data_IF_774792035276
#
_entry.id   IF_774792035276
#
_cell.length_a   1.000
_cell.length_b   1.000
_cell.length_c   1.000
_cell.angle_alpha   90.00
_cell.angle_beta   90.00
_cell.angle_gamma   90.00
#
_symmetry.space_group_name_H-M   'P 1'
#
loop_
_entity.id
_entity.type
_entity.pdbx_description
1 polymer ?
#
# COMPACT_ATOMS: atom_id res chain seq x y z
N UNK A 1 -39.42 34.04 -15.89
CA UNK A 1 -40.04 33.09 -14.96
C UNK A 1 -38.93 32.77 -14.64
N UNK A 2 -38.21 32.76 -13.32
CA UNK A 2 -37.03 31.79 -12.88
C UNK A 2 -37.41 30.62 -13.03
N UNK A 3 -37.49 29.01 -13.31
CA UNK A 3 -37.89 28.26 -12.25
C UNK A 3 -37.04 27.61 -10.78
N UNK A 4 -38.41 27.35 -9.80
CA UNK A 4 -37.67 27.16 -8.99
C UNK A 4 -37.09 25.95 -8.72
N UNK A 5 -35.62 25.76 -8.77
CA UNK A 5 -35.27 24.88 -8.75
C UNK A 5 -35.14 23.98 -7.39
N UNK A 6 -35.33 23.39 -7.43
CA UNK A 6 -35.67 22.22 -6.35
C UNK A 6 -34.37 22.02 -5.13
N UNK A 7 -34.28 22.24 -3.87
CA UNK A 7 -33.09 21.92 -2.93
C UNK A 7 -32.81 20.25 -3.59
N UNK A 8 -31.14 20.32 -3.92
CA UNK A 8 -31.04 18.87 -4.34
C UNK A 8 -30.71 18.23 -2.50
N UNK A 9 -30.43 17.42 -2.55
CA UNK A 9 -29.74 16.64 -1.31
C UNK A 9 -28.24 16.19 -1.64
N UNK A 10 -27.74 17.48 -1.58
CA UNK A 10 -26.04 17.39 -1.67
C UNK A 10 -25.53 15.82 -1.09
N UNK A 11 -25.77 15.69 0.56
CA UNK A 11 -25.20 14.68 1.37
C UNK A 11 -25.82 13.28 0.34
N UNK A 12 -27.15 13.35 -0.46
CA UNK A 12 -27.28 12.28 -1.53
C UNK A 12 -26.66 12.22 -2.80
N UNK A 13 -26.13 13.13 -3.33
CA UNK A 13 -25.25 12.89 -4.21
C UNK A 13 -24.21 13.13 -4.06
N UNK A 14 -23.49 12.85 -3.12
CA UNK A 14 -22.04 12.26 -2.18
C UNK A 14 -22.04 11.24 -2.34
N UNK A 15 -23.13 10.57 -1.70
CA UNK A 15 -23.48 9.09 -1.12
C UNK A 15 -23.65 8.60 -2.65
N UNK A 16 -24.09 8.68 -3.61
CA UNK A 16 -24.39 7.92 -5.08
C UNK A 16 -23.36 8.09 -5.86
N UNK A 17 -22.12 9.33 -5.32
CA UNK A 17 -20.83 9.07 -6.22
C UNK A 17 -20.11 8.33 -5.58
N UNK A 18 -19.61 7.87 -4.26
CA UNK A 18 -19.12 7.47 -3.42
C UNK A 18 -19.34 5.67 -3.88
N UNK A 19 -20.67 5.52 -4.13
CA UNK A 19 -21.49 4.15 -4.36
C UNK A 19 -20.95 3.80 -5.77
N UNK A 20 -20.59 4.65 -7.04
CA UNK A 20 -20.39 4.60 -7.92
C UNK A 20 -18.84 4.56 -8.28
N UNK A 21 -17.92 5.15 -7.41
CA UNK A 21 -16.72 4.91 -7.66
C UNK A 21 -16.62 3.91 -6.31
N UNK A 22 -16.81 3.13 -5.54
CA UNK A 22 -16.83 1.59 -5.04
C UNK A 22 -17.13 0.39 -6.15
N UNK A 23 -18.05 0.98 -6.88
CA UNK A 23 -18.43 -0.17 -7.73
C UNK A 23 -17.71 -0.37 -8.71
N UNK A 24 -17.04 0.88 -9.79
CA UNK A 24 -15.94 0.81 -10.65
C UNK A 24 -15.41 0.45 -10.20
N UNK A 25 -14.51 0.67 -8.72
CA UNK A 25 -13.17 -0.38 -8.00
C UNK A 25 -13.66 -1.56 -7.85
N UNK A 26 -14.40 -2.37 -7.83
CA UNK A 26 -14.85 -2.99 -7.75
C UNK A 26 -14.65 -3.97 -8.88
N UNK A 27 -15.47 -3.80 -9.94
CA UNK A 27 -15.47 -4.34 -11.23
C UNK A 27 -14.43 -4.51 -11.95
N UNK A 28 -13.70 -3.23 -11.66
CA UNK A 28 -12.28 -3.24 -12.37
C UNK A 28 -10.74 -3.70 -11.96
N UNK A 29 -11.16 -3.86 -10.45
CA UNK A 29 -10.15 -4.23 -9.87
C UNK A 29 -10.42 -5.90 -9.56
N UNK A 30 -11.63 -6.35 -10.00
CA UNK A 30 -12.25 -7.98 -9.44
C UNK A 30 -12.14 -7.91 -8.21
N UNK A 31 -12.22 -7.11 -7.06
CA UNK A 31 -12.30 -6.96 -5.83
C UNK A 31 -13.47 -7.70 -5.13
N UNK A 32 -14.61 -8.55 -5.99
CA UNK A 32 -16.07 -8.51 -5.62
C UNK A 32 -15.42 -10.31 -5.33
N UNK A 33 -16.27 -10.68 -4.57
CA UNK A 33 -17.23 -10.50 -3.40
C UNK A 33 -16.65 -9.99 -2.39
N UNK A 34 -17.06 -9.19 -1.08
CA UNK A 34 -18.34 -9.12 -0.79
C UNK A 34 -19.46 -8.07 -1.60
N UNK A 35 -18.90 -6.95 -2.45
CA UNK A 35 -20.06 -5.87 -2.75
C UNK A 35 -20.26 -4.57 -1.83
N UNK A 36 -20.52 -3.84 -2.63
CA UNK A 36 -20.39 -2.40 -2.01
C UNK A 36 -21.33 -2.10 -0.62
N UNK A 37 -22.37 -2.57 -0.91
CA UNK A 37 -23.42 -3.05 0.25
C UNK A 37 -22.63 -3.33 1.73
N UNK A 38 -21.72 -3.50 1.61
CA UNK A 38 -20.45 -4.24 2.55
C UNK A 38 -19.50 -2.86 3.40
N UNK A 39 -19.53 -1.37 2.43
CA UNK A 39 -18.69 -0.57 2.80
C UNK A 39 -20.04 0.89 3.57
N UNK A 40 -20.96 0.20 3.76
CA UNK A 40 -21.92 1.44 4.03
C UNK A 40 -22.96 0.70 4.95
N UNK A 41 -23.11 1.73 5.94
CA UNK A 41 -24.24 1.29 7.35
C UNK A 41 -25.46 1.03 6.68
N UNK A 42 -26.12 0.63 7.44
CA UNK A 42 -28.10 -0.07 6.90
C UNK A 42 -28.62 1.32 6.81
N UNK A 43 -28.53 2.40 6.89
CA UNK A 43 -29.19 3.64 6.68
C UNK A 43 -29.03 3.98 5.36
N UNK A 44 -27.14 4.35 5.19
CA UNK A 44 -26.33 4.40 3.70
C UNK A 44 -26.83 3.69 2.93
N UNK A 45 -27.04 2.04 3.10
CA UNK A 45 -27.86 0.60 2.13
C UNK A 45 -28.88 1.31 1.57
N UNK A 46 -29.64 1.71 2.54
CA UNK A 46 -31.54 1.84 2.07
C UNK A 46 -31.00 3.44 1.25
N UNK A 47 -30.43 3.98 1.04
CA UNK A 47 -30.65 5.27 0.56
C UNK A 47 -29.76 5.17 -1.34
N UNK A 48 -29.15 3.93 -1.22
CA UNK A 48 -28.55 3.79 -2.64
C UNK A 48 -29.24 4.33 -3.94
N UNK A 49 -30.32 4.10 -4.04
CA UNK A 49 -31.52 4.30 -5.56
C UNK A 49 -32.41 5.32 -4.42
N UNK A 50 -32.49 5.87 -3.86
CA UNK A 50 -33.36 7.29 -3.02
C UNK A 50 -33.29 8.04 -4.17
N UNK A 51 -34.36 8.72 -4.60
CA UNK A 51 -34.05 10.08 -5.55
C UNK A 51 -33.80 11.16 -5.03
N UNK A 52 -32.62 12.17 -5.57
CA UNK A 52 -32.02 13.24 -5.23
C UNK A 52 -33.06 14.29 -4.35
N UNK A 53 -34.15 13.96 -4.95
CA UNK A 53 -35.02 14.84 -3.62
C UNK A 53 -35.97 14.45 -2.76
N UNK A 54 -35.59 13.28 -2.08
CA UNK A 54 -35.86 12.25 -1.07
C UNK A 54 -34.85 13.27 0.09
N UNK A 55 -35.26 12.60 1.12
CA UNK A 55 -34.44 13.44 2.55
C UNK A 55 -33.67 12.42 3.70
N UNK A 56 -33.39 11.08 3.07
CA UNK A 56 -32.78 10.28 3.86
C UNK A 56 -31.87 10.40 4.72
N UNK A 57 -32.17 10.97 6.33
CA UNK A 57 -31.31 11.05 7.27
C UNK A 57 -29.12 10.16 6.79
N UNK A 58 -28.29 10.88 6.13
CA UNK A 58 -27.56 9.42 5.99
C UNK A 58 -26.68 10.46 7.04
N UNK A 59 -25.79 9.71 7.74
CA UNK A 59 -25.50 9.60 9.03
C UNK A 59 -23.60 10.34 8.27
N UNK A 60 -23.19 11.27 7.79
CA UNK A 60 -21.90 11.86 7.01
C UNK A 60 -21.30 11.90 7.78
N UNK A 61 -21.29 11.82 9.14
CA UNK A 61 -20.26 12.22 10.15
C UNK A 61 -19.76 11.04 11.47
N UNK A 62 -21.01 10.18 11.70
CA UNK A 62 -20.94 9.23 12.44
C UNK A 62 -21.16 7.93 12.22
N UNK A 63 -20.25 7.41 11.85
CA UNK A 63 -20.10 5.89 10.87
C UNK A 63 -19.71 5.06 12.11
N UNK A 64 -20.11 3.73 12.32
CA UNK A 64 -19.64 2.87 12.83
C UNK A 64 -18.12 2.26 12.47
N UNK A 65 -17.24 2.27 13.89
CA UNK A 65 -15.91 2.02 13.64
C UNK A 65 -15.55 0.75 12.54
N UNK A 66 -16.41 -0.64 12.89
CA UNK A 66 -16.38 -1.48 12.21
C UNK A 66 -16.49 -1.26 10.29
N UNK A 67 -17.27 -0.27 10.28
CA UNK A 67 -17.61 0.34 8.61
C UNK A 67 -16.34 0.98 8.43
N UNK A 68 -15.98 2.10 9.24
CA UNK A 68 -14.59 2.64 8.58
C UNK A 68 -13.41 1.86 8.36
N UNK A 69 -12.89 0.29 9.57
CA UNK A 69 -12.26 -0.83 9.26
C UNK A 69 -12.48 -0.63 7.75
N UNK A 70 -13.26 -1.74 7.83
CA UNK A 70 -13.68 -2.44 6.43
C UNK A 70 -13.86 -1.40 5.04
N UNK A 71 -13.85 -0.32 5.19
CA UNK A 71 -13.71 1.13 3.62
C UNK A 71 -12.03 1.06 3.81
N UNK A 72 -11.38 1.24 4.75
CA UNK A 72 -9.65 1.12 5.42
C UNK A 72 -9.44 -0.22 4.23
N UNK A 73 -9.41 -1.27 4.35
CA UNK A 73 -9.08 -2.31 4.13
C UNK A 73 -9.13 -2.41 2.54
N UNK A 74 -10.43 -1.74 2.57
CA UNK A 74 -11.49 -1.93 0.88
C UNK A 74 -9.89 -1.17 0.02
N UNK A 75 -9.61 0.08 0.55
CA UNK A 75 -8.77 0.90 -0.03
C UNK A 75 -7.63 0.91 -0.21
N UNK A 76 -7.19 0.27 1.09
CA UNK A 76 -5.82 -0.62 0.77
C UNK A 76 -5.61 -2.13 -0.10
N UNK A 77 -6.67 -2.37 -0.22
CA UNK A 77 -6.32 -3.54 -1.18
C UNK A 77 -6.49 -3.27 -2.35
N UNK A 78 -7.45 -2.51 -3.01
CA UNK A 78 -7.49 -1.41 -3.81
C UNK A 78 -6.24 -1.00 -4.79
N UNK A 79 -5.58 0.01 -3.69
CA UNK A 79 -4.48 0.85 -4.10
C UNK A 79 -3.03 -0.59 -4.56
N UNK A 80 -3.20 -1.77 -3.86
CA UNK A 80 -2.16 -3.01 -3.54
C UNK A 80 -1.99 -3.26 -5.57
N UNK A 81 -3.35 -2.90 -5.64
CA UNK A 81 -3.13 -3.41 -7.61
C UNK A 81 -2.46 -2.64 -8.31
N UNK A 82 -1.89 -1.63 -7.95
CA UNK A 82 -1.04 -0.22 -8.60
C UNK A 82 0.30 -1.00 -9.84
N UNK A 83 0.69 -1.06 -10.49
CA UNK A 83 1.49 -1.84 -11.41
C UNK A 83 0.85 -2.88 -12.07
N UNK A 84 -0.66 -3.04 -11.68
CA UNK A 84 -1.52 -4.18 -12.64
C UNK A 84 -1.84 -3.36 -13.66
N UNK A 85 -2.46 -4.30 -15.25
CA UNK A 85 -2.50 -3.60 -16.25
C UNK A 85 -3.87 -2.65 -16.41
N UNK A 86 -4.70 -3.34 -15.19
CA UNK A 86 -6.10 -2.62 -14.54
C UNK A 86 -6.01 -1.57 -13.95
N UNK A 87 -5.06 -1.28 -12.96
CA UNK A 87 -5.04 0.19 -12.68
C UNK A 87 -4.50 1.42 -13.14
N UNK A 88 -5.37 2.35 -13.32
CA UNK A 88 -5.41 3.04 -13.80
C UNK A 88 -5.31 4.52 -13.05
N UNK A 89 -4.72 5.78 -13.22
CA UNK A 89 -4.48 6.44 -12.54
C UNK A 89 -5.74 7.37 -12.12
N UNK A 90 -6.73 7.16 -13.06
CA UNK A 90 -8.20 7.26 -12.90
C UNK A 90 -8.78 6.71 -11.43
N UNK A 91 -8.54 5.14 -11.40
CA UNK A 91 -8.82 4.70 -10.24
C UNK A 91 -7.77 4.74 -8.77
N UNK A 92 -6.89 5.13 -8.80
CA UNK A 92 -5.78 5.73 -7.52
C UNK A 92 -6.44 6.91 -7.76
N UNK A 93 -6.89 7.97 -8.22
CA UNK A 93 -7.44 9.07 -7.77
C UNK A 93 -8.96 8.97 -7.15
N UNK A 94 -9.53 7.81 -7.49
CA UNK A 94 -11.01 7.36 -6.64
C UNK A 94 -10.80 6.93 -5.78
N UNK A 95 -9.61 6.09 -5.37
CA UNK A 95 -9.22 5.40 -3.71
C UNK A 95 -8.84 6.50 -3.40
N UNK A 96 -8.25 7.81 -3.14
CA UNK A 96 -7.67 9.17 -2.73
C UNK A 96 -8.63 10.26 -2.42
N UNK A 97 -10.04 10.25 -3.68
CA UNK A 97 -11.25 11.06 -3.43
C UNK A 97 -11.89 10.03 -1.87
N UNK A 98 -12.31 9.46 -2.26
CA UNK A 98 -12.66 8.27 -1.25
C UNK A 98 -12.63 7.99 0.44
N UNK A 99 -10.89 8.38 0.21
CA UNK A 99 -10.31 8.19 1.59
C UNK A 99 -10.81 9.76 2.30
N UNK A 100 -10.60 10.91 1.29
CA UNK A 100 -10.81 11.92 1.43
C UNK A 100 -12.64 12.03 2.39
N UNK A 101 -13.27 11.43 1.78
CA UNK A 101 -14.58 11.72 1.94
C UNK A 101 -15.16 11.21 3.08
N UNK A 102 -14.26 9.61 3.06
CA UNK A 102 -14.83 8.99 4.49
C UNK A 102 -13.62 9.60 5.92
N UNK A 103 -12.68 9.97 5.40
CA UNK A 103 -11.68 10.97 6.26
C UNK A 103 -11.05 9.78 6.87
N UNK A 104 -10.77 8.85 5.94
CA UNK A 104 -9.24 7.94 6.13
C UNK A 104 -7.97 8.39 6.20
N UNK A 105 -7.15 7.87 7.00
CA UNK A 105 -5.84 8.24 6.88
C UNK A 105 -5.23 7.36 5.33
N UNK A 106 -5.01 8.81 4.39
CA UNK A 106 -4.05 9.00 3.37
C UNK A 106 -3.04 8.14 3.21
N UNK A 107 -2.48 8.12 4.50
CA UNK A 107 -0.83 8.07 4.33
C UNK A 107 -0.75 6.51 4.82
N UNK A 108 -1.71 5.87 5.82
CA UNK A 108 -1.95 4.42 5.74
C UNK A 108 -2.19 3.42 4.48
N UNK A 109 -2.62 4.65 3.30
CA UNK A 109 -3.11 3.85 1.81
C UNK A 109 -2.03 3.40 1.38
N UNK A 110 -1.12 5.20 0.78
CA UNK A 110 -0.03 5.22 0.49
C UNK A 110 0.82 4.62 0.89
N UNK A 111 1.04 4.37 2.52
CA UNK A 111 2.03 2.83 2.67
C UNK A 111 1.61 1.80 2.26
N UNK A 112 0.61 0.83 1.98
CA UNK A 112 0.53 0.27 1.07
C UNK A 112 1.05 0.54 -0.18
N UNK A 113 0.43 1.77 -1.10
CA UNK A 113 0.49 1.86 -2.28
C UNK A 113 2.00 1.73 -2.29
N UNK A 114 3.10 2.02 -1.51
CA UNK A 114 4.43 2.29 -1.93
C UNK A 114 4.92 0.57 -1.52
N UNK A 115 4.49 0.01 -0.31
CA UNK A 115 5.17 -1.65 -0.25
C UNK A 115 4.64 -2.33 -1.63
N UNK A 116 3.38 -2.19 -2.13
CA UNK A 116 3.35 -3.28 -3.43
C UNK A 116 3.87 -2.42 -4.91
N UNK A 117 4.49 -1.22 -4.88
CA UNK A 117 5.28 -0.87 -6.06
C UNK A 117 6.48 -1.57 -5.83
N UNK A 118 7.15 -1.67 -4.38
CA UNK A 118 8.11 -2.20 -4.45
C UNK A 118 8.78 -3.51 -4.46
N UNK A 119 7.44 -4.26 -4.26
CA UNK A 119 6.90 -5.56 -4.37
C UNK A 119 7.30 -5.89 -6.08
N UNK A 120 6.43 -4.89 -6.57
CA UNK A 120 6.50 -4.96 -8.44
C UNK A 120 7.96 -4.54 -9.11
N UNK A 121 8.54 -4.45 -8.30
CA UNK A 121 10.09 -3.54 -8.68
C UNK A 121 9.61 -2.15 -9.51
N UNK A 122 8.57 -1.41 -9.35
CA UNK A 122 8.26 -0.06 -9.64
C UNK A 122 8.59 0.91 -8.64
N UNK A 123 10.06 1.24 -8.10
CA UNK A 123 10.69 1.67 -7.22
C UNK A 123 10.93 3.31 -7.55
N UNK A 124 10.66 4.04 -8.73
CA UNK A 124 10.66 5.04 -9.55
C UNK A 124 9.43 5.55 -8.92
N UNK A 125 7.70 4.64 -8.97
CA UNK A 125 6.74 5.38 -9.00
C UNK A 125 6.70 5.47 -7.72
N UNK A 126 7.22 4.17 -6.81
CA UNK A 126 7.08 3.96 -5.16
C UNK A 126 7.74 5.56 -4.73
N UNK A 127 8.66 5.91 -5.12
CA UNK A 127 9.28 7.22 -4.52
C UNK A 127 8.90 8.41 -4.91
N UNK A 128 8.29 8.80 -5.67
CA UNK A 128 7.45 9.52 -5.84
C UNK A 128 6.08 9.85 -5.08
N UNK A 129 5.20 8.35 -4.85
CA UNK A 129 4.55 8.19 -3.88
C UNK A 129 4.95 8.70 -2.20
N UNK A 130 6.02 8.49 -2.21
CA UNK A 130 7.12 8.28 -1.06
C UNK A 130 7.09 10.05 -0.54
N UNK A 131 7.48 10.99 -1.28
CA UNK A 131 7.37 12.53 -1.52
C UNK A 131 6.80 12.91 -0.86
N UNK A 132 5.17 12.65 -1.45
CA UNK A 132 4.22 13.57 -0.89
C UNK A 132 3.82 12.67 0.68
N UNK A 133 4.46 11.43 1.09
CA UNK A 133 3.57 11.16 2.56
C UNK A 133 4.36 12.02 3.54
N UNK A 134 2.88 12.19 4.43
CA UNK A 134 3.54 12.80 5.57
C UNK A 134 4.05 11.95 6.67
N UNK A 135 3.26 11.25 7.18
CA UNK A 135 3.84 9.99 7.91
C UNK A 135 4.41 8.39 7.49
N UNK A 136 5.66 9.21 7.40
CA UNK A 136 6.74 7.82 7.25
C UNK A 136 6.95 6.77 7.73
N UNK A 137 6.69 7.19 9.29
CA UNK A 137 6.97 6.33 10.49
C UNK A 137 6.09 4.47 10.31
N UNK A 138 5.59 4.84 9.51
CA UNK A 138 4.58 3.29 8.76
C UNK A 138 5.41 2.55 8.53
N UNK A 139 5.68 3.00 7.61
CA UNK A 139 7.31 2.35 6.72
C UNK A 139 8.36 1.47 6.66
N UNK A 140 9.27 1.46 7.35
CA UNK A 140 10.04 1.05 8.01
C UNK A 140 10.73 -0.24 7.92
N UNK A 141 9.93 -1.04 8.77
CA UNK A 141 9.37 -2.44 9.00
C UNK A 141 8.94 -3.35 7.59
N UNK A 142 8.09 -2.40 7.08
CA UNK A 142 7.19 -3.41 6.12
C UNK A 142 8.27 -3.75 4.38
N UNK A 143 9.02 -2.03 4.50
CA UNK A 143 10.03 -1.90 3.43
C UNK A 143 11.43 -3.01 3.40
N UNK A 144 11.56 -2.56 5.12
CA UNK A 144 13.19 -3.98 5.23
C UNK A 144 12.42 -5.24 4.68
N UNK A 145 11.23 -5.85 4.95
CA UNK A 145 10.90 -6.88 4.64
C UNK A 145 10.97 -7.17 3.68
N UNK A 146 10.25 -6.09 2.06
CA UNK A 146 10.29 -6.27 0.88
C UNK A 146 11.87 -6.22 0.34
N UNK A 147 13.10 -5.86 0.77
CA UNK A 147 14.39 -5.34 0.93
C UNK A 147 14.80 -6.87 0.97
N UNK A 148 14.58 -7.71 2.14
CA UNK A 148 14.66 -8.75 2.27
C UNK A 148 14.46 -9.82 1.87
N UNK A 149 13.25 -9.67 1.36
CA UNK A 149 12.38 -10.19 -0.27
C UNK A 149 13.06 -10.68 -1.23
N UNK A 150 13.54 -9.24 -1.40
CA UNK A 150 14.24 -8.87 -2.25
C UNK A 150 15.86 -9.38 -2.43
N UNK A 151 16.54 -9.51 -1.30
CA UNK A 151 17.82 -10.13 -1.06
C UNK A 151 17.16 -11.42 -1.30
N UNK A 152 16.49 -12.31 -0.65
CA UNK A 152 16.33 -13.62 -0.98
C UNK A 152 16.00 -13.90 -2.37
N UNK A 153 15.01 -13.48 -2.76
CA UNK A 153 15.01 -13.53 -4.74
C UNK A 153 16.43 -13.35 -5.65
N UNK A 154 17.04 -12.47 -5.22
CA UNK A 154 18.40 -12.09 -6.13
C UNK A 154 19.25 -13.45 -5.67
N UNK A 155 19.32 -13.85 -4.36
CA UNK A 155 20.20 -15.11 -4.09
C UNK A 155 19.44 -16.54 -4.68
N UNK A 156 18.72 -16.35 -4.53
CA UNK A 156 17.35 -18.10 -4.84
C UNK A 156 17.94 -17.53 -6.74
N UNK A 157 18.32 -16.75 -7.58
CA UNK A 157 18.54 -16.37 -9.07
C UNK A 157 19.66 -16.62 -9.18
N UNK A 158 20.15 -18.40 -9.55
CA UNK A 158 21.35 -18.58 -10.60
C UNK A 158 21.51 -19.80 -9.78
N UNK A 159 20.70 -20.91 -9.39
CA UNK A 159 21.08 -22.53 -9.46
C UNK A 159 22.02 -22.91 -10.43
N UNK A 160 21.98 -22.50 -11.80
CA UNK A 160 22.37 -23.20 -12.77
C UNK A 160 24.29 -22.59 -13.40
N UNK A 161 24.39 -21.61 -13.09
CA UNK A 161 26.08 -20.67 -13.55
C UNK A 161 27.24 -20.30 -12.59
N UNK A 162 26.65 -20.26 -11.64
CA UNK A 162 27.86 -19.83 -10.38
C UNK A 162 28.08 -20.48 -9.08
N UNK A 163 28.12 -21.90 -8.86
CA UNK A 163 28.37 -21.96 -7.21
C UNK A 163 29.45 -21.64 -7.02
N UNK A 164 30.67 -20.84 -7.52
CA UNK A 164 31.76 -19.74 -6.40
C UNK A 164 30.73 -18.68 -6.15
N UNK A 165 29.49 -17.52 -6.82
CA UNK A 165 29.21 -16.87 -6.27
C UNK A 165 28.45 -16.78 -5.49
N UNK A 166 28.06 -17.63 -5.42
CA UNK A 166 26.54 -18.56 -3.96
C UNK A 166 27.38 -19.01 -2.95
N UNK A 167 28.90 -19.50 -2.77
CA UNK A 167 29.59 -19.76 -1.77
C UNK A 167 29.77 -18.35 -0.98
N UNK A 168 30.52 -17.02 -2.10
CA UNK A 168 30.84 -15.80 -1.80
C UNK A 168 29.95 -15.08 -1.07
N UNK A 169 28.73 -14.93 -1.56
CA UNK A 169 27.71 -14.48 -0.73
C UNK A 169 27.34 -14.85 0.18
N UNK A 170 27.86 -16.70 0.34
CA UNK A 170 27.00 -17.01 1.82
C UNK A 170 28.32 -16.89 2.50
N UNK A 171 29.72 -16.71 2.35
CA UNK A 171 30.70 -16.79 3.03
C UNK A 171 30.78 -15.17 3.75
N UNK A 172 30.08 -14.02 3.11
CA UNK A 172 29.70 -12.79 3.63
C UNK A 172 28.46 -12.83 4.45
N UNK A 173 27.72 -13.86 4.56
CA UNK A 173 26.73 -13.39 5.56
C UNK A 173 26.64 -14.05 6.93
N UNK A 174 26.03 -13.28 7.93
CA UNK A 174 26.08 -13.48 9.36
C UNK A 174 24.46 -14.21 9.75
N UNK A 175 24.82 -14.90 10.21
CA UNK A 175 23.82 -15.37 11.45
C UNK A 175 22.44 -14.88 11.51
N UNK A 176 22.34 -13.35 11.47
CA UNK A 176 21.06 -12.76 11.56
C UNK A 176 20.13 -12.62 10.34
N UNK A 177 21.23 -12.47 9.37
CA UNK A 177 21.16 -11.69 8.24
C UNK A 177 20.39 -13.35 7.30
N UNK A 178 20.78 -14.63 7.65
CA UNK A 178 20.60 -15.91 6.76
C UNK A 178 19.36 -16.42 7.61
N UNK A 179 19.26 -15.79 9.06
CA UNK A 179 17.83 -16.06 9.71
C UNK A 179 16.64 -15.28 8.96
N UNK A 180 16.96 -14.13 8.37
CA UNK A 180 16.02 -13.05 8.00
C UNK A 180 15.41 -13.39 6.68
N UNK A 181 16.79 -13.33 5.81
CA UNK A 181 16.11 -14.12 4.36
C UNK A 181 15.83 -15.86 4.34
N UNK A 182 15.98 -16.98 5.45
CA UNK A 182 14.95 -18.18 5.55
C UNK A 182 13.50 -17.35 5.98
N UNK A 183 13.48 -16.24 6.80
CA UNK A 183 12.14 -16.51 7.46
C UNK A 183 11.30 -16.06 6.54
N UNK A 184 11.58 -15.00 5.71
CA UNK A 184 11.20 -14.26 4.53
C UNK A 184 9.97 -15.10 3.25
N UNK A 185 8.79 -14.73 3.80
CA UNK A 185 7.79 -15.81 2.84
C UNK A 185 6.84 -14.36 1.75
N UNK A 186 7.66 -13.45 1.62
CA UNK A 186 6.89 -12.39 1.04
C UNK A 186 7.48 -12.67 -0.57
N UNK A 187 6.72 -12.37 -1.90
CA UNK A 187 6.79 -12.54 -2.76
C UNK A 187 7.24 -10.89 -3.58
N UNK A 188 8.06 -11.12 -4.39
CA UNK A 188 8.81 -9.94 -4.90
C UNK A 188 9.43 -10.25 -6.69
N UNK A 189 9.54 -9.42 -7.22
CA UNK A 189 10.24 -9.62 -8.70
C UNK A 189 11.65 -9.56 -8.13
N UNK A 190 12.16 -10.11 -9.40
CA UNK A 190 13.92 -10.01 -9.39
C UNK A 190 13.79 -8.68 -9.78
N UNK A 191 14.95 -8.25 -9.09
CA UNK A 191 15.30 -6.24 -9.35
C UNK A 191 16.90 -6.43 -9.35
N UNK A 192 17.85 -5.52 -9.78
CA UNK A 192 19.40 -5.34 -9.73
C UNK A 192 19.63 -5.25 -8.59
N UNK A 193 20.74 -5.83 -8.12
CA UNK A 193 21.61 -5.53 -5.99
C UNK A 193 21.19 -3.66 -5.91
N UNK A 194 21.40 -2.95 -7.22
CA UNK A 194 21.65 -1.55 -6.69
C UNK A 194 20.14 -1.01 -6.39
N UNK A 195 19.39 -1.60 -6.96
CA UNK A 195 17.74 -1.30 -6.52
C UNK A 195 17.48 -1.98 -5.01
N UNK A 196 17.99 -2.82 -4.29
CA UNK A 196 18.43 -3.78 -3.53
C UNK A 196 18.65 -2.43 -2.50
N UNK A 197 19.76 -1.98 -2.77
CA UNK A 197 20.84 -1.23 -2.15
C UNK A 197 20.33 0.34 -1.73
N UNK A 198 19.46 0.83 -2.74
CA UNK A 198 18.89 1.95 -2.60
C UNK A 198 17.69 1.94 -1.52
N UNK A 199 16.58 0.73 -1.99
CA UNK A 199 15.62 -0.01 -1.04
C UNK A 199 16.14 0.08 0.57
N UNK A 200 17.15 -0.38 1.02
CA UNK A 200 17.85 -0.52 1.86
C UNK A 200 17.90 1.07 2.92
N UNK A 201 18.83 1.82 2.15
CA UNK A 201 18.83 3.53 2.26
C UNK A 201 17.62 3.41 2.33
N UNK A 202 16.31 3.65 1.85
CA UNK A 202 15.54 4.48 2.00
C UNK A 202 14.61 3.49 3.41
N UNK A 203 14.75 2.43 3.52
CA UNK A 203 14.35 1.79 5.33
C UNK A 203 15.23 2.66 6.06
N UNK A 204 16.48 3.17 6.15
CA UNK A 204 17.28 3.59 7.39
C UNK A 204 16.55 5.21 7.18
N UNK A 205 16.56 5.82 6.35
CA UNK A 205 16.06 7.22 6.02
C UNK A 205 14.62 7.22 6.78
N UNK A 206 13.45 5.97 6.73
CA UNK A 206 12.77 6.16 7.20
C UNK A 206 12.35 5.74 9.13
N UNK A 207 13.52 4.75 9.46
CA UNK A 207 13.90 4.23 10.63
C UNK A 207 14.49 5.41 11.95
N UNK A 208 14.93 6.43 10.81
CA UNK A 208 15.34 7.75 11.42
C UNK A 208 14.11 8.80 11.80
N UNK A 209 13.01 8.24 11.33
CA UNK A 209 11.74 9.50 11.75
C UNK A 209 10.98 8.75 12.74
N UNK A 210 11.00 7.02 13.19
CA UNK A 210 10.86 6.64 14.18
C UNK A 210 11.16 6.98 15.61
N UNK A 211 10.31 6.51 16.92
CA UNK A 211 10.61 6.16 18.01
C UNK A 211 12.18 5.47 18.62
N UNK A 212 13.06 5.79 19.02
CA UNK A 212 14.22 5.23 19.18
C UNK A 212 13.35 3.66 20.15
N UNK A 213 13.73 2.65 19.22
CA UNK A 213 13.62 1.42 19.84
C UNK A 213 14.90 0.19 19.92
N UNK A 214 14.41 -0.53 20.50
CA UNK A 214 15.80 -2.12 20.22
C UNK A 214 14.98 -2.81 18.78
N UNK A 215 13.93 -2.82 18.58
CA UNK A 215 13.44 -2.74 17.02
C UNK A 215 13.96 -2.19 16.24
N UNK A 216 13.96 -0.89 16.38
CA UNK A 216 14.84 0.26 15.18
C UNK A 216 15.98 0.46 15.14
N UNK A 217 16.63 0.02 16.43
CA UNK A 217 17.82 -0.30 16.50
C UNK A 217 18.56 -1.45 15.42
N UNK A 218 17.80 -2.91 15.70
CA UNK A 218 18.15 -3.90 15.06
C UNK A 218 18.05 -3.74 13.32
N UNK A 219 16.95 -3.42 13.17
CA UNK A 219 16.69 -3.29 11.72
C UNK A 219 17.40 -1.79 10.82
N UNK A 220 17.86 -1.26 11.68
CA UNK A 220 18.81 -0.23 11.24
C UNK A 220 20.10 -1.25 11.17
N UNK A 221 20.88 -1.79 11.85
CA UNK A 221 22.14 -2.56 11.79
C UNK A 221 21.84 -3.50 10.83
N UNK A 222 21.08 -4.21 10.38
CA UNK A 222 20.71 -5.17 9.79
C UNK A 222 20.47 -4.75 8.40
N UNK A 223 19.72 -3.83 8.16
CA UNK A 223 19.97 -2.82 6.78
C UNK A 223 21.35 -2.66 6.34
N UNK A 224 21.76 -1.58 6.80
CA UNK A 224 23.79 -2.02 7.17
C UNK A 224 24.50 -2.80 6.17
N UNK A 225 24.05 -4.05 7.40
CA UNK A 225 24.95 -5.12 6.90
C UNK A 225 24.46 -5.85 5.29
N UNK A 226 23.09 -5.48 5.11
CA UNK A 226 22.70 -5.89 4.07
C UNK A 226 23.45 -4.86 3.28
N UNK A 227 23.24 -3.86 2.93
CA UNK A 227 23.55 -2.66 1.84
C UNK A 227 25.31 -3.35 1.61
N UNK A 228 26.37 -3.47 2.91
CA UNK A 228 27.69 -3.86 2.66
C UNK A 228 27.62 -5.08 2.02
N UNK A 229 27.13 -6.32 2.15
CA UNK A 229 26.75 -7.24 1.24
C UNK A 229 26.95 -6.92 -0.14
N UNK A 230 25.62 -6.18 -0.39
CA UNK A 230 25.04 -6.39 -1.92
C UNK A 230 26.29 -4.84 -2.72
N UNK A 231 26.71 -4.57 -1.69
CA UNK A 231 28.26 -3.38 -1.75
C UNK A 231 29.68 -4.09 -2.59
N UNK A 232 29.40 -5.50 -1.66
CA UNK A 232 31.07 -6.45 -1.52
C UNK A 232 30.57 -7.64 -2.72
N UNK A 233 29.71 -7.85 -3.43
CA UNK A 233 29.41 -8.22 -4.33
C UNK A 233 29.31 -7.88 -5.89
N UNK A 234 29.03 -6.81 -5.95
CA UNK A 234 29.49 -6.21 -7.28
C UNK A 234 30.65 -5.89 -7.93
#
# INVERSE_FOLDING_TARGET
MAGLQKPVNYSLVCHHHDLAMVIELQVTLEEWPPGPKYLFDSISERAFFESFYAHPLIPMESIAESIREKRMEFLKKCVSHNGSPEFTRHLRFHIYDLANDWTLSADEIKSKEVIALFQKGLDSEAKDVLRVMENMELLPYELFDVAVARVRKWFDTNEKEDLMMRGLRMSCMDNRMMKCIRESKMEVVLVPPDDIKQLMLQVRICLDRVQLSDQAVKTDCLARDFEKLITMIQ
#
